data_IF_915728309836
#
_entry.id   IF_915728309836
#
_cell.length_a   1.000
_cell.length_b   1.000
_cell.length_c   1.000
_cell.angle_alpha   90.00
_cell.angle_beta   90.00
_cell.angle_gamma   90.00
#
_symmetry.space_group_name_H-M   'P 1'
#
loop_
_entity.id
_entity.type
_entity.pdbx_description
1 polymer ?
#
# COMPACT_ATOMS: atom_id res chain seq x y z
N UNK A 1 21.07 -45.54 -68.15
CA UNK A 1 19.87 -45.25 -66.55
C UNK A 1 20.23 -45.53 -65.33
N UNK A 2 21.23 -44.39 -65.21
CA UNK A 2 21.77 -44.44 -63.61
C UNK A 2 21.08 -43.65 -62.75
N UNK A 3 20.27 -44.07 -61.71
CA UNK A 3 19.32 -43.49 -60.91
C UNK A 3 19.94 -43.63 -59.43
N UNK A 4 20.82 -41.97 -59.43
CA UNK A 4 21.02 -41.40 -58.35
C UNK A 4 20.31 -41.33 -56.97
N UNK A 5 19.80 -42.67 -56.07
CA UNK A 5 19.31 -42.41 -55.33
C UNK A 5 20.39 -41.25 -54.06
N UNK A 6 19.73 -39.97 -53.94
CA UNK A 6 20.20 -39.25 -52.93
C UNK A 6 19.77 -39.81 -51.47
N UNK A 7 20.86 -40.77 -50.79
CA UNK A 7 20.64 -40.87 -49.47
C UNK A 7 20.50 -39.23 -48.39
N UNK A 8 19.13 -38.99 -47.83
CA UNK A 8 19.23 -38.28 -46.74
C UNK A 8 19.48 -39.10 -45.69
N UNK A 9 20.92 -38.50 -45.39
CA UNK A 9 21.54 -38.74 -44.08
C UNK A 9 20.64 -38.07 -43.36
N UNK A 10 19.93 -38.35 -42.46
CA UNK A 10 19.56 -37.60 -41.01
C UNK A 10 20.27 -37.17 -40.14
N UNK A 11 20.73 -36.10 -40.12
CA UNK A 11 21.78 -35.57 -38.89
C UNK A 11 21.39 -35.82 -37.80
N UNK A 12 22.62 -36.37 -36.79
CA UNK A 12 21.51 -36.68 -35.52
C UNK A 12 21.54 -35.58 -34.77
N UNK A 13 20.36 -35.90 -34.15
CA UNK A 13 19.56 -34.72 -33.53
C UNK A 13 20.37 -34.34 -31.96
N UNK A 14 21.49 -33.78 -32.03
CA UNK A 14 22.67 -33.12 -31.33
C UNK A 14 21.78 -32.87 -30.08
N UNK A 15 21.60 -33.97 -29.30
CA UNK A 15 20.66 -33.69 -27.58
C UNK A 15 21.40 -32.40 -27.37
N UNK A 16 20.61 -31.58 -27.27
CA UNK A 16 22.02 -29.77 -26.81
C UNK A 16 22.06 -29.63 -25.70
N UNK A 17 22.65 -30.97 -24.78
CA UNK A 17 22.87 -30.89 -23.44
C UNK A 17 22.97 -29.30 -22.62
N UNK A 18 23.48 -28.66 -23.21
CA UNK A 18 23.50 -27.28 -23.07
C UNK A 18 22.31 -26.23 -23.33
N UNK A 19 21.38 -26.68 -24.06
CA UNK A 19 19.98 -26.17 -23.93
C UNK A 19 19.26 -26.55 -22.88
N UNK A 20 19.59 -27.93 -22.21
CA UNK A 20 18.74 -28.47 -20.84
C UNK A 20 19.48 -27.77 -19.82
N UNK A 21 20.70 -27.39 -19.83
CA UNK A 21 21.15 -26.58 -18.89
C UNK A 21 20.89 -25.13 -19.06
N UNK A 22 20.63 -24.36 -19.95
CA UNK A 22 20.10 -23.23 -20.09
C UNK A 22 18.36 -22.98 -19.78
N UNK A 23 18.08 -24.00 -19.64
CA UNK A 23 16.32 -24.12 -19.38
C UNK A 23 16.60 -24.32 -18.13
N UNK A 24 17.03 -24.58 -17.57
CA UNK A 24 17.14 -24.97 -16.24
C UNK A 24 17.32 -24.11 -15.61
N UNK A 25 18.36 -23.17 -15.73
CA UNK A 25 18.94 -21.67 -15.05
C UNK A 25 18.13 -20.89 -15.44
N UNK A 26 17.41 -20.66 -17.08
CA UNK A 26 16.47 -20.06 -17.25
C UNK A 26 15.03 -20.27 -16.12
N UNK A 27 14.40 -21.39 -15.49
CA UNK A 27 13.73 -21.98 -15.05
C UNK A 27 13.92 -21.33 -13.29
N UNK A 28 15.40 -21.43 -13.12
CA UNK A 28 15.43 -20.94 -11.45
C UNK A 28 15.37 -19.42 -11.26
N UNK A 29 15.57 -18.72 -12.43
CA UNK A 29 15.76 -17.47 -12.50
C UNK A 29 14.48 -16.97 -12.11
N UNK A 30 13.86 -17.39 -13.25
CA UNK A 30 12.52 -17.19 -13.17
C UNK A 30 11.50 -17.49 -12.07
N UNK A 31 11.95 -18.63 -11.26
CA UNK A 31 11.45 -18.24 -10.01
C UNK A 31 12.01 -17.83 -8.71
N UNK A 32 13.43 -17.39 -9.03
CA UNK A 32 14.05 -16.34 -7.77
C UNK A 32 13.15 -14.78 -8.21
N UNK A 33 12.88 -14.56 -9.73
CA UNK A 33 12.31 -13.53 -9.88
C UNK A 33 10.89 -13.26 -8.94
N UNK A 34 10.07 -14.41 -9.32
CA UNK A 34 8.72 -14.39 -8.65
C UNK A 34 8.47 -14.27 -7.27
N UNK A 35 9.76 -14.75 -6.66
CA UNK A 35 9.70 -15.31 -5.22
C UNK A 35 10.51 -13.66 -4.67
N UNK A 36 11.33 -12.89 -5.60
CA UNK A 36 11.65 -11.94 -5.28
C UNK A 36 10.71 -10.90 -5.45
N UNK A 37 9.65 -10.62 -6.27
CA UNK A 37 8.78 -9.83 -6.40
C UNK A 37 7.90 -10.18 -5.51
N UNK A 38 7.11 -11.45 -5.17
CA UNK A 38 5.87 -11.85 -3.85
C UNK A 38 6.09 -11.04 -2.79
N UNK A 39 7.77 -11.21 -2.11
CA UNK A 39 8.43 -10.59 -1.05
C UNK A 39 8.54 -8.87 -0.91
N UNK A 40 8.61 -8.33 -2.05
CA UNK A 40 8.66 -7.22 -2.30
C UNK A 40 6.93 -6.23 -2.51
N UNK A 41 6.34 -7.16 -2.60
CA UNK A 41 4.83 -6.28 -2.91
C UNK A 41 4.38 -5.88 -1.70
N UNK A 42 3.73 -4.48 -1.22
CA UNK A 42 3.19 -4.06 -0.27
C UNK A 42 2.11 -5.29 0.02
N UNK A 43 1.83 -5.17 1.61
CA UNK A 43 0.61 -5.47 1.54
C UNK A 43 -0.62 -5.31 2.48
N UNK A 44 -1.44 -5.34 2.65
CA UNK A 44 -2.74 -4.65 3.32
C UNK A 44 -3.27 -5.53 3.79
N UNK A 45 -3.31 -5.47 5.37
CA UNK A 45 -4.37 -5.97 6.71
C UNK A 45 -5.17 -5.32 6.75
N UNK A 46 -6.77 -5.95 7.00
CA UNK A 46 -7.49 -5.20 7.69
C UNK A 46 -8.24 -5.32 9.12
N UNK A 47 -7.95 -4.36 9.69
CA UNK A 47 -7.79 -4.16 11.46
C UNK A 47 -9.07 -3.64 12.33
N UNK A 48 -10.05 -3.11 11.46
CA UNK A 48 -11.66 -2.76 12.04
C UNK A 48 -11.72 -3.16 13.33
N UNK A 49 -11.52 -4.64 13.59
CA UNK A 49 -12.21 -5.23 14.63
C UNK A 49 -11.01 -4.96 15.97
N UNK A 50 -9.86 -4.62 16.02
CA UNK A 50 -8.32 -4.39 17.16
C UNK A 50 -8.40 -3.11 17.63
N UNK A 51 -8.17 -3.04 18.54
CA UNK A 51 -8.07 -1.77 19.24
C UNK A 51 -6.65 -1.21 18.81
N UNK A 52 -6.17 -0.15 18.54
CA UNK A 52 -7.57 1.08 19.10
C UNK A 52 -8.57 1.37 17.75
N UNK A 53 -8.46 1.04 17.00
CA UNK A 53 -9.57 1.07 15.82
C UNK A 53 -11.03 1.41 15.99
N UNK A 54 -11.39 0.24 16.27
CA UNK A 54 -12.77 -0.46 16.87
C UNK A 54 -13.60 1.28 17.96
N UNK A 55 -12.65 1.31 18.84
CA UNK A 55 -13.05 2.52 19.81
C UNK A 55 -13.42 4.11 18.60
N UNK A 56 -12.99 3.99 17.40
CA UNK A 56 -12.98 4.97 16.76
C UNK A 56 -13.77 5.25 15.70
N UNK A 57 -14.22 3.91 15.16
CA UNK A 57 -14.93 3.44 13.92
C UNK A 57 -16.50 3.52 14.08
N UNK A 58 -17.27 4.02 13.30
CA UNK A 58 -18.86 4.05 12.90
C UNK A 58 -19.42 4.81 14.39
N UNK A 59 -18.68 6.10 14.79
CA UNK A 59 -18.84 6.67 15.63
C UNK A 59 -18.52 8.39 14.87
N UNK A 60 -19.57 9.13 15.54
CA UNK A 60 -19.42 10.89 15.16
C UNK A 60 -18.23 11.18 15.52
N UNK A 61 -17.53 11.67 15.06
CA UNK A 61 -16.29 12.56 15.85
C UNK A 61 -16.37 13.45 14.85
N UNK A 62 -15.74 14.58 15.58
CA UNK A 62 -15.63 16.05 15.52
C UNK A 62 -14.30 16.41 15.55
N UNK A 63 -13.34 17.48 14.41
CA UNK A 63 -12.58 17.68 14.39
C UNK A 63 -11.89 18.52 15.65
N UNK A 64 -11.16 18.54 16.06
CA UNK A 64 -10.86 19.75 17.61
C UNK A 64 -9.68 20.68 16.94
N UNK A 65 -9.45 20.47 16.07
CA UNK A 65 -8.39 21.25 15.46
C UNK A 65 -8.66 21.47 13.90
N UNK A 66 -8.16 22.70 13.32
CA UNK A 66 -8.29 22.69 11.95
C UNK A 66 -7.71 21.84 11.13
N UNK A 67 -8.08 21.30 9.93
CA UNK A 67 -7.63 20.42 9.18
C UNK A 67 -7.97 20.68 7.63
N UNK A 68 -7.60 20.04 6.48
CA UNK A 68 -7.52 20.32 5.47
C UNK A 68 -7.91 18.68 4.53
N UNK A 69 -9.04 18.84 3.74
CA UNK A 69 -9.17 17.35 3.31
C UNK A 69 -8.33 18.00 1.62
N UNK A 70 -7.55 17.12 1.03
CA UNK A 70 -6.67 17.17 0.03
C UNK A 70 -6.73 15.91 -0.74
N UNK A 71 -6.01 15.66 -2.21
CA UNK A 71 -5.55 14.97 -3.05
C UNK A 71 -4.44 14.80 -2.84
N UNK A 72 -4.02 13.68 -3.94
CA UNK A 72 -2.41 13.42 -4.61
C UNK A 72 -1.51 13.64 -3.57
N UNK A 73 -1.72 12.63 -2.52
CA UNK A 73 -0.81 12.12 -2.09
C UNK A 73 0.32 11.27 -1.98
N UNK A 74 1.41 11.32 -2.76
CA UNK A 74 2.21 10.31 -3.26
C UNK A 74 2.47 9.17 -2.90
N UNK A 75 2.83 9.01 -1.58
CA UNK A 75 3.02 7.56 -0.67
C UNK A 75 2.55 7.01 0.18
N UNK A 76 1.18 7.53 0.54
CA UNK A 76 -0.01 6.93 1.22
C UNK A 76 -1.28 6.18 0.87
N UNK A 77 -1.65 5.14 0.99
CA UNK A 77 -2.63 4.51 0.92
C UNK A 77 -3.66 4.66 -0.51
N UNK A 78 -3.88 3.96 -1.45
CA UNK A 78 -4.12 4.20 -2.33
C UNK A 78 -5.79 3.84 -2.60
N UNK A 79 -6.55 3.39 -1.19
CA UNK A 79 -7.70 2.56 -1.27
C UNK A 79 -8.74 3.96 -1.06
N UNK A 80 -8.32 4.88 -1.19
CA UNK A 80 -9.60 6.23 -1.50
C UNK A 80 -8.58 7.71 -2.13
N UNK A 81 -9.18 8.33 -3.03
CA UNK A 81 -8.52 9.51 -3.72
C UNK A 81 -8.47 10.78 -3.11
N UNK A 82 -9.08 10.57 -1.51
CA UNK A 82 -8.93 11.94 -1.14
C UNK A 82 -8.01 11.74 0.66
N UNK A 83 -7.33 12.44 1.58
CA UNK A 83 -6.88 12.22 2.58
C UNK A 83 -7.22 13.33 3.51
N UNK A 84 -7.36 13.30 4.48
CA UNK A 84 -7.47 14.51 5.71
C UNK A 84 -6.12 14.41 6.39
N UNK A 85 -5.13 16.09 6.32
CA UNK A 85 -4.50 15.97 7.23
C UNK A 85 -4.21 17.26 8.11
N UNK A 86 -3.76 17.35 9.28
CA UNK A 86 -3.60 18.59 9.95
C UNK A 86 -2.34 19.68 9.45
N UNK A 87 -1.66 19.18 8.78
CA UNK A 87 -0.55 20.09 7.88
C UNK A 87 -1.73 20.98 6.51
N UNK A 88 -1.51 22.24 7.22
CA UNK A 88 -1.88 22.92 5.89
C UNK A 88 -1.20 23.79 5.18
N UNK A 89 0.11 23.45 5.74
CA UNK A 89 1.28 23.32 4.88
C UNK A 89 1.68 22.19 3.61
N UNK A 90 0.71 22.30 2.79
CA UNK A 90 0.90 20.53 1.52
C UNK A 90 1.84 20.56 0.61
N UNK A 91 2.09 19.90 0.34
CA UNK A 91 3.84 19.81 -0.35
C UNK A 91 3.36 19.55 -1.87
N UNK A 92 4.66 19.73 -2.48
CA UNK A 92 4.17 19.69 -3.86
C UNK A 92 3.52 19.03 -4.37
N UNK A 93 2.72 19.37 -5.46
CA UNK A 93 1.81 17.57 -5.87
C UNK A 93 0.33 17.49 -5.61
N UNK A 94 0.64 18.31 -3.71
CA UNK A 94 -0.98 17.69 -3.43
C UNK A 94 -1.71 18.79 -3.33
N UNK A 95 -3.24 18.53 -3.98
CA UNK A 95 -4.15 19.68 -4.08
C UNK A 95 -5.08 19.75 -3.23
N UNK A 96 -5.13 21.07 -2.13
CA UNK A 96 -6.22 21.27 -1.51
C UNK A 96 -7.88 21.27 -1.78
N UNK A 97 -8.35 20.49 -1.47
CA UNK A 97 -10.05 20.32 -1.46
C UNK A 97 -10.75 21.56 -1.15
N UNK A 98 -10.40 21.16 0.18
CA UNK A 98 -11.03 22.26 1.00
C UNK A 98 -10.56 22.43 2.01
N UNK A 99 -10.95 23.71 3.00
CA UNK A 99 -10.67 23.20 4.80
C UNK A 99 -11.63 22.90 5.73
N UNK A 100 -11.45 21.89 6.59
CA UNK A 100 -12.45 21.76 7.56
C UNK A 100 -11.61 21.96 9.04
N UNK A 101 -12.86 23.22 9.36
CA UNK A 101 -13.17 23.94 10.49
C UNK A 101 -13.33 22.91 11.31
N UNK A 102 -12.41 23.22 12.84
CA UNK A 102 -13.12 23.05 14.09
C UNK A 102 -14.49 22.61 14.35
N UNK A 103 -14.96 21.72 14.34
CA UNK A 103 -16.37 21.37 14.75
C UNK A 103 -16.77 20.15 13.84
N UNK A 104 -16.06 19.96 12.34
CA UNK A 104 -16.30 19.20 11.45
C UNK A 104 -16.68 17.89 11.47
N UNK A 105 -18.00 17.46 10.99
CA UNK A 105 -18.30 16.18 10.93
C UNK A 105 -17.39 15.11 10.77
N UNK A 106 -16.90 14.05 11.11
CA UNK A 106 -16.56 13.04 10.17
C UNK A 106 -16.67 11.52 11.07
N UNK A 107 -17.00 10.55 9.65
CA UNK A 107 -17.38 9.18 9.99
C UNK A 107 -16.28 8.15 9.50
N UNK A 108 -15.52 7.42 10.61
CA UNK A 108 -14.88 6.00 10.15
C UNK A 108 -15.38 5.39 10.07
N UNK A 109 -15.26 4.63 8.88
CA UNK A 109 -15.79 3.16 8.60
C UNK A 109 -15.00 1.81 8.74
N UNK A 110 -13.44 2.22 8.03
CA UNK A 110 -12.66 0.86 8.52
C UNK A 110 -11.40 1.26 8.97
N UNK A 111 -10.78 0.13 9.18
CA UNK A 111 -8.91 0.40 9.44
C UNK A 111 -8.26 -0.43 8.85
N UNK A 112 -6.67 -0.43 7.99
CA UNK A 112 -6.03 -0.88 7.53
C UNK A 112 -4.56 -0.83 8.30
N UNK A 113 -3.84 -1.77 8.36
CA UNK A 113 -2.59 -1.82 8.13
C UNK A 113 -1.94 -2.25 7.41
N UNK A 114 -1.12 -1.20 6.31
CA UNK A 114 0.24 -1.43 5.52
C UNK A 114 1.11 -1.82 5.83
N UNK A 115 2.04 -2.48 4.61
CA UNK A 115 3.55 -2.62 5.29
C UNK A 115 4.16 -2.74 3.79
N UNK A 116 4.97 -1.84 3.42
CA UNK A 116 5.63 -1.77 2.71
C UNK A 116 6.40 -2.69 2.34
N UNK A 117 6.48 -3.44 1.33
CA UNK A 117 7.38 -4.72 0.87
C UNK A 117 8.63 -4.63 1.00
N UNK A 118 9.39 -3.08 0.36
CA UNK A 118 9.99 -2.64 -0.13
C UNK A 118 11.40 -2.37 0.88
N UNK A 119 10.43 -1.56 2.18
CA UNK A 119 11.29 -0.67 3.06
C UNK A 119 10.70 -1.52 4.71
N UNK A 120 10.08 -2.41 4.60
CA UNK A 120 9.10 -3.11 5.71
C UNK A 120 8.68 -1.89 6.58
N UNK A 121 8.58 -0.84 6.42
CA UNK A 121 7.77 0.12 6.93
C UNK A 121 6.06 0.37 7.02
N UNK A 122 5.46 -0.09 8.24
CA UNK A 122 4.44 -0.27 8.63
C UNK A 122 3.33 1.16 8.87
N UNK A 123 2.15 1.42 8.87
CA UNK A 123 1.75 2.25 8.98
C UNK A 123 -0.19 1.78 9.08
N UNK A 124 -0.87 2.68 9.87
CA UNK A 124 -2.50 2.49 10.22
C UNK A 124 -2.84 3.45 9.03
N UNK A 125 -4.33 3.40 8.40
CA UNK A 125 -5.00 4.15 7.74
C UNK A 125 -6.61 4.10 8.15
N UNK A 126 -6.99 5.40 8.66
CA UNK A 126 -8.62 5.00 9.15
C UNK A 126 -9.05 5.33 7.16
N UNK A 127 -9.91 4.73 7.28
CA UNK A 127 -10.80 5.06 5.80
C UNK A 127 -12.20 5.42 6.23
N UNK A 128 -12.96 6.75 5.43
CA UNK A 128 -13.72 7.25 5.79
C UNK A 128 -14.89 8.32 5.41
N UNK A 129 -15.86 9.26 5.61
CA UNK A 129 -16.86 9.82 5.25
C UNK A 129 -16.62 11.34 5.78
N UNK A 130 -16.52 12.20 5.14
CA UNK A 130 -16.81 13.29 5.66
C UNK A 130 -17.74 14.37 4.46
N UNK A 131 -18.76 14.97 4.58
CA UNK A 131 -19.72 16.18 4.36
C UNK A 131 -18.96 17.39 4.22
N UNK A 132 -19.00 18.10 3.36
CA UNK A 132 -18.17 19.35 3.00
C UNK A 132 -19.46 20.04 2.19
N UNK A 133 -20.19 20.88 2.69
CA UNK A 133 -21.53 21.76 1.52
C UNK A 133 -22.35 20.49 1.90
N UNK A 134 -23.21 20.00 0.24
CA UNK A 134 -23.81 18.89 0.12
C UNK A 134 -23.03 17.86 -0.68
N UNK A 135 -21.74 17.51 -0.48
CA UNK A 135 -20.52 16.70 -1.76
C UNK A 135 -20.35 16.09 -0.26
N UNK A 136 -20.21 14.75 -0.17
CA UNK A 136 -19.71 13.76 0.44
C UNK A 136 -18.66 12.84 -0.22
N UNK A 137 -17.67 12.96 0.48
CA UNK A 137 -16.31 12.57 0.14
C UNK A 137 -15.47 11.86 0.50
N UNK A 138 -15.27 10.47 0.14
CA UNK A 138 -14.49 9.31 0.88
C UNK A 138 -13.13 9.75 0.94
N UNK A 139 -12.35 9.35 2.42
CA UNK A 139 -11.09 10.09 2.62
C UNK A 139 -10.67 8.79 3.32
N UNK A 140 -9.30 9.06 3.16
CA UNK A 140 -8.20 8.37 4.49
C UNK A 140 -7.53 9.47 5.12
N UNK A 141 -7.19 8.53 7.08
CA UNK A 141 -6.75 9.46 7.62
C UNK A 141 -5.22 8.13 8.03
N UNK A 142 -4.04 8.86 8.22
CA UNK A 142 -2.75 8.19 8.30
C UNK A 142 -3.15 8.55 9.93
N UNK A 143 -3.54 7.13 10.70
CA UNK A 143 -3.36 7.20 12.31
C UNK A 143 -2.77 6.18 12.62
N UNK A 144 -1.50 6.01 12.87
CA UNK A 144 -0.55 4.95 13.66
C UNK A 144 0.52 4.56 12.45
N UNK A 145 1.94 4.39 13.19
CA UNK A 145 3.14 4.17 12.54
C UNK A 145 3.39 3.31 13.46
N UNK A 146 4.25 2.32 13.01
CA UNK A 146 4.95 1.22 13.81
C UNK A 146 6.43 1.66 13.27
N UNK A 147 7.06 1.56 15.02
CA UNK A 147 8.60 1.96 14.71
C UNK A 147 9.06 1.01 15.20
N UNK A 148 10.30 0.23 14.36
CA UNK A 148 11.12 -0.75 15.26
C UNK A 148 12.42 0.25 15.02
N UNK A 149 11.97 1.02 16.40
CA UNK A 149 13.65 1.64 16.77
C UNK A 149 14.79 0.71 17.14
N UNK A 150 16.10 -0.02 16.27
CA UNK A 150 16.90 -0.80 16.85
C UNK A 150 17.12 -0.40 18.53
N UNK A 151 16.90 0.50 19.16
CA UNK A 151 17.91 0.73 20.18
C UNK A 151 16.38 0.62 21.30
N UNK A 152 15.14 -0.19 21.42
CA UNK A 152 14.20 -0.46 22.08
C UNK A 152 14.20 -1.64 21.90
N UNK A 153 13.69 -2.03 22.95
CA UNK A 153 13.72 -3.61 23.00
C UNK A 153 12.29 -4.42 22.93
N UNK A 154 11.62 -3.30 22.39
CA UNK A 154 10.17 -3.99 21.50
C UNK A 154 9.59 -2.91 21.16
N UNK A 155 9.43 -3.30 19.63
CA UNK A 155 8.60 -3.12 18.44
C UNK A 155 7.07 -2.20 18.85
N UNK A 156 6.91 -0.89 18.72
CA UNK A 156 5.55 -0.69 19.07
C UNK A 156 4.59 0.13 18.13
N UNK A 157 3.53 0.00 18.16
CA UNK A 157 2.50 1.41 17.51
C UNK A 157 2.76 2.72 18.45
N UNK A 158 2.69 3.66 17.35
CA UNK A 158 3.06 4.77 17.98
C UNK A 158 1.25 5.67 17.49
N UNK A 159 1.11 5.93 17.75
CA UNK A 159 -0.34 6.78 17.43
C UNK A 159 -0.03 8.19 18.12
N UNK A 160 0.11 8.85 16.89
CA UNK A 160 0.03 10.57 17.24
C UNK A 160 -1.30 11.14 17.70
N UNK A 161 -1.79 12.10 18.47
CA UNK A 161 -2.86 12.66 18.61
C UNK A 161 -3.69 13.48 17.29
N UNK A 162 -4.79 12.35 17.47
CA UNK A 162 -5.90 12.73 16.45
C UNK A 162 -6.63 14.10 16.08
N UNK A 163 -6.91 14.29 15.13
CA UNK A 163 -8.19 15.10 14.52
C UNK A 163 -8.89 15.85 15.12
N UNK A 164 -9.52 14.77 16.22
CA UNK A 164 -10.57 14.35 16.93
C UNK A 164 -10.62 14.17 18.22
N UNK A 165 -8.95 14.10 18.39
CA UNK A 165 -8.62 14.32 20.34
C UNK A 165 -8.19 15.49 20.46
N UNK A 166 -9.10 16.01 21.76
CA UNK A 166 -8.35 17.36 22.53
C UNK A 166 -6.87 17.20 23.24
#
# INVERSE_FOLDING_TARGET
VVTNAYSFEKEPLIENKNMKIIALIAGFILLFVVAFWYVLRDTTKEVSAQEPYRQVLHKELYTTQPSVLAKNLPEFSKKKSFFITEDTTLFEGVEKIADLPVGTKLRFEGAYEIQHGTSGHRYSILTGKVRIQDIEYDFEYPWGEYTRITLRPEPEWQFPKAVWEE
#
